data_IF_189144097472
#
_entry.id   IF_189144097472
#
_cell.length_a   1.000
_cell.length_b   1.000
_cell.length_c   1.000
_cell.angle_alpha   90.00
_cell.angle_beta   90.00
_cell.angle_gamma   90.00
#
_symmetry.space_group_name_H-M   'P 1'
#
loop_
_entity.id
_entity.type
_entity.pdbx_description
1 polymer ?
#
# COMPACT_ATOMS: atom_id res chain seq x y z
N UNK A 1 11.73 -12.51 15.73
CA UNK A 1 10.67 -11.67 15.51
C UNK A 1 9.13 -12.79 15.56
N UNK A 2 8.46 -12.75 16.44
CA UNK A 2 7.48 -14.02 15.43
C UNK A 2 6.54 -13.26 14.87
N UNK A 3 6.37 -13.30 13.76
CA UNK A 3 5.00 -12.91 12.93
C UNK A 3 3.90 -13.29 12.94
N UNK A 4 3.15 -12.60 13.15
CA UNK A 4 1.38 -13.25 13.64
C UNK A 4 0.67 -13.72 12.39
N UNK A 5 -0.03 -15.10 12.40
CA UNK A 5 -0.28 -15.63 11.01
C UNK A 5 -1.39 -14.96 10.25
N UNK A 6 -2.67 -14.37 11.93
CA UNK A 6 -3.44 -14.01 11.16
C UNK A 6 -3.23 -12.38 10.01
N UNK A 7 -1.92 -11.22 11.18
CA UNK A 7 -1.58 -10.32 10.35
C UNK A 7 -1.28 -10.58 8.76
N UNK A 8 -0.27 -11.83 8.64
CA UNK A 8 0.48 -12.34 7.23
C UNK A 8 -1.20 -12.75 6.62
N UNK A 9 -2.25 -13.36 6.65
CA UNK A 9 -3.37 -13.47 6.11
C UNK A 9 -4.09 -12.55 5.29
N UNK A 10 -4.37 -11.23 6.52
CA UNK A 10 -4.60 -9.95 5.87
C UNK A 10 -3.91 -9.37 5.12
N UNK A 11 -2.65 -9.24 5.07
CA UNK A 11 -2.24 -8.81 4.00
C UNK A 11 -2.32 -9.19 3.18
N UNK A 12 -2.18 -10.61 2.32
CA UNK A 12 -2.40 -10.99 1.53
C UNK A 12 -3.81 -11.04 0.81
N UNK A 13 -4.74 -10.68 1.72
CA UNK A 13 -6.22 -10.60 1.51
C UNK A 13 -6.10 -8.87 0.35
N UNK A 14 -5.57 -7.95 1.37
CA UNK A 14 -5.55 -6.71 0.83
C UNK A 14 -5.14 -6.50 -0.39
N UNK A 15 -3.68 -7.44 -0.84
CA UNK A 15 -3.21 -7.07 -2.13
C UNK A 15 -3.83 -7.85 -3.01
N UNK A 16 -4.51 -8.68 -3.13
CA UNK A 16 -5.37 -9.36 -4.02
C UNK A 16 -6.86 -8.79 -4.40
N UNK A 17 -7.31 -8.07 -3.14
CA UNK A 17 -8.70 -7.23 -3.39
C UNK A 17 -8.12 -6.21 -4.11
N UNK A 18 -6.98 -5.19 -4.15
CA UNK A 18 -6.52 -3.93 -4.20
C UNK A 18 -5.56 -4.23 -5.81
N UNK A 19 -4.88 -4.68 -5.86
CA UNK A 19 -4.23 -4.40 -6.88
C UNK A 19 -4.02 -4.95 -8.50
N UNK A 20 -5.17 -5.50 -8.93
CA UNK A 20 -5.40 -5.79 -10.26
C UNK A 20 -5.83 -5.28 -10.81
N UNK A 21 -7.50 -4.51 -9.40
CA UNK A 21 -7.91 -2.90 -9.75
C UNK A 21 -7.36 -1.99 -9.83
N UNK A 22 -6.26 -1.69 -9.22
CA UNK A 22 -5.51 -0.20 -9.06
C UNK A 22 -4.85 -0.12 -10.52
N UNK A 23 -4.10 -1.51 -11.04
CA UNK A 23 -3.40 -1.55 -12.01
C UNK A 23 -4.29 -1.31 -12.97
N UNK A 24 -5.45 -1.60 -13.18
CA UNK A 24 -6.18 -1.54 -14.71
C UNK A 24 -6.38 0.07 -14.45
N UNK A 25 -7.02 0.39 -13.25
CA UNK A 25 -7.38 1.94 -12.89
C UNK A 25 -6.12 2.63 -13.45
N UNK A 26 -5.35 2.95 -13.21
CA UNK A 26 -3.90 3.24 -13.61
C UNK A 26 -3.52 3.04 -14.88
N UNK A 27 -3.74 2.27 -15.30
CA UNK A 27 -3.70 1.75 -17.23
C UNK A 27 -2.50 1.73 -17.13
N UNK A 28 -1.62 0.82 -15.83
CA UNK A 28 -0.50 0.31 -15.93
C UNK A 28 -0.20 -1.28 -16.43
N UNK A 29 0.30 -1.17 -17.47
CA UNK A 29 0.07 -3.05 -18.31
C UNK A 29 1.07 -3.72 -17.27
N UNK A 30 1.92 -4.23 -18.15
CA UNK A 30 2.92 -5.03 -17.29
C UNK A 30 4.12 -4.72 -17.50
N UNK A 31 4.25 -3.08 -17.08
CA UNK A 31 5.55 -2.57 -17.00
C UNK A 31 5.78 -1.91 -15.47
N UNK A 32 4.96 -2.17 -14.85
CA UNK A 32 5.06 -1.40 -13.55
C UNK A 32 5.96 -2.34 -12.75
N UNK A 33 6.24 -1.09 -11.31
CA UNK A 33 7.17 -2.05 -10.81
C UNK A 33 6.50 -1.62 -8.86
N UNK A 34 6.14 -3.27 -8.28
CA UNK A 34 5.62 -2.86 -6.87
C UNK A 34 6.85 -2.32 -6.02
N UNK A 35 6.30 -1.51 -5.32
CA UNK A 35 7.68 -1.26 -3.97
C UNK A 35 6.62 -0.82 -2.75
N UNK A 36 7.42 -2.55 -1.68
CA UNK A 36 6.62 -2.22 -0.44
C UNK A 36 7.83 -2.41 0.69
N UNK A 37 7.80 -2.27 1.89
CA UNK A 37 8.54 -1.62 2.99
C UNK A 37 9.12 -3.44 3.62
N UNK A 38 10.31 -3.29 4.44
CA UNK A 38 11.03 -4.44 4.62
C UNK A 38 9.78 -5.02 6.00
N UNK A 39 8.98 -4.14 6.20
CA UNK A 39 8.46 -4.70 7.68
C UNK A 39 8.13 -6.38 7.88
N UNK A 40 8.71 -6.89 9.04
CA UNK A 40 8.58 -8.06 8.99
C UNK A 40 6.97 -9.03 8.46
N UNK A 41 5.57 -8.20 8.51
CA UNK A 41 4.65 -8.84 7.94
C UNK A 41 4.49 -9.16 6.42
N UNK A 42 5.21 -8.13 5.65
CA UNK A 42 5.23 -7.89 4.08
C UNK A 42 6.65 -8.79 3.58
N UNK A 43 7.26 -9.12 4.81
CA UNK A 43 8.81 -9.89 3.88
C UNK A 43 8.28 -11.66 4.20
N UNK A 44 7.11 -11.75 5.06
CA UNK A 44 6.48 -13.11 4.89
C UNK A 44 6.74 -13.85 3.78
N UNK A 45 7.19 -15.29 3.90
CA UNK A 45 7.02 -16.38 2.75
C UNK A 45 5.97 -15.95 1.94
N UNK A 46 4.86 -16.32 2.55
CA UNK A 46 3.39 -16.41 1.45
C UNK A 46 3.42 -14.51 1.03
N UNK A 47 3.62 -14.09 1.54
CA UNK A 47 3.42 -12.59 0.80
C UNK A 47 4.29 -12.42 -0.49
N UNK A 48 5.64 -12.95 0.17
CA UNK A 48 6.47 -13.03 -0.74
C UNK A 48 6.59 -13.85 -2.28
N UNK A 49 5.55 -15.69 -2.06
CA UNK A 49 5.64 -16.17 -2.95
C UNK A 49 4.39 -15.46 -3.56
N UNK A 50 3.10 -14.63 -2.71
CA UNK A 50 2.32 -14.17 -4.04
C UNK A 50 2.76 -12.90 -4.97
N UNK A 51 3.81 -12.28 -4.33
CA UNK A 51 4.06 -11.63 -4.93
C UNK A 51 4.53 -11.65 -5.98
N UNK A 52 5.63 -12.41 -5.97
CA UNK A 52 6.33 -12.84 -7.08
C UNK A 52 5.68 -13.66 -7.96
N UNK A 53 4.79 -14.38 -7.69
CA UNK A 53 3.98 -15.06 -8.65
C UNK A 53 2.78 -14.02 -9.68
N UNK A 54 2.41 -12.75 -8.63
CA UNK A 54 1.33 -11.80 -9.24
C UNK A 54 1.84 -10.52 -9.90
N UNK A 55 3.18 -10.17 -9.17
CA UNK A 55 3.49 -8.45 -10.33
C UNK A 55 4.48 -9.06 -11.01
N UNK A 56 4.52 -7.93 -12.00
CA UNK A 56 5.60 -8.29 -13.36
C UNK A 56 6.88 -7.90 -12.89
N UNK A 57 7.19 -6.75 -12.02
CA UNK A 57 8.63 -6.37 -10.88
C UNK A 57 8.29 -5.80 -9.88
N UNK A 58 9.53 -6.60 -9.01
CA UNK A 58 9.06 -6.35 -7.38
C UNK A 58 10.48 -5.30 -7.25
N UNK A 59 10.52 -4.18 -6.82
CA UNK A 59 11.58 -3.49 -6.14
C UNK A 59 12.03 -4.32 -5.19
N UNK A 60 13.35 -5.05 -5.03
CA UNK A 60 14.43 -5.62 -4.27
C UNK A 60 14.88 -4.72 -3.41
N UNK A 61 15.65 -3.45 -3.96
CA UNK A 61 15.88 -2.88 -3.12
C UNK A 61 15.49 -2.10 -1.98
N UNK A 62 15.88 -1.20 -0.91
CA UNK A 62 15.22 -0.13 -0.46
C UNK A 62 15.71 0.63 -0.98
N UNK A 63 14.91 1.65 -1.77
CA UNK A 63 15.34 3.09 -2.31
C UNK A 63 15.40 3.99 -0.93
N UNK A 64 15.97 4.45 -0.90
CA UNK A 64 16.68 5.54 0.46
C UNK A 64 15.32 6.40 0.13
N UNK A 65 15.19 7.12 -1.46
CA UNK A 65 13.53 7.58 -2.07
C UNK A 65 12.11 7.19 -1.76
N UNK A 66 12.23 5.79 -0.81
CA UNK A 66 10.78 5.16 -0.38
C UNK A 66 10.08 6.19 0.31
N UNK A 67 11.20 6.63 1.65
CA UNK A 67 10.54 7.25 2.70
C UNK A 67 10.25 9.12 1.82
N UNK A 68 10.35 9.13 0.97
CA UNK A 68 10.07 10.73 0.36
C UNK A 68 8.86 10.36 -0.29
N UNK A 69 8.15 9.74 -1.03
CA UNK A 69 7.35 9.25 -1.89
C UNK A 69 6.01 8.77 -0.67
N UNK A 70 6.09 8.13 0.60
CA UNK A 70 5.19 7.99 1.10
C UNK A 70 4.93 9.30 1.86
N UNK A 71 6.19 10.03 2.57
CA UNK A 71 5.76 11.42 3.19
C UNK A 71 5.13 12.27 2.22
N UNK A 72 5.29 12.31 1.40
CA UNK A 72 5.04 13.34 -0.02
C UNK A 72 3.79 13.25 0.14
N UNK A 73 2.99 12.08 0.11
CA UNK A 73 1.57 11.94 -0.62
C UNK A 73 0.53 11.89 1.04
N UNK A 74 1.51 11.54 1.89
CA UNK A 74 0.81 12.19 3.38
C UNK A 74 0.71 13.19 3.61
N UNK A 75 1.62 14.29 3.26
CA UNK A 75 1.29 15.64 3.02
C UNK A 75 0.75 16.37 3.00
N UNK A 76 0.92 15.76 1.58
CA UNK A 76 -0.87 16.48 0.86
C UNK A 76 -1.96 15.73 0.91
N UNK A 77 -2.66 14.43 1.81
CA UNK A 77 -3.64 14.21 2.53
C UNK A 77 -3.67 15.31 3.30
N UNK A 78 -2.72 15.24 4.28
CA UNK A 78 -3.11 16.13 5.70
C UNK A 78 -3.03 17.73 5.44
N UNK A 79 -2.62 17.70 4.33
CA UNK A 79 -2.91 19.50 3.27
C UNK A 79 -4.53 19.57 3.47
N UNK A 80 -4.43 18.70 2.75
CA UNK A 80 -6.37 18.68 2.10
C UNK A 80 -7.16 18.61 3.16
N UNK A 81 -6.78 17.78 4.38
CA UNK A 81 -8.15 17.20 5.59
C UNK A 81 -8.16 18.39 6.69
N UNK A 82 -6.63 19.27 6.53
CA UNK A 82 -6.98 20.44 7.68
C UNK A 82 -7.87 21.42 7.12
N UNK A 83 -8.60 21.33 5.85
CA UNK A 83 -9.56 22.04 5.49
C UNK A 83 -10.79 21.28 6.02
N UNK A 84 -10.64 20.19 6.42
CA UNK A 84 -11.94 19.41 6.82
C UNK A 84 -12.22 19.72 8.11
N UNK A 85 -13.56 19.76 8.88
CA UNK A 85 -14.18 19.04 9.67
C UNK A 85 -14.17 18.19 10.08
N UNK A 86 -13.41 16.92 10.60
CA UNK A 86 -12.93 16.03 10.58
C UNK A 86 -13.05 15.60 12.50
N UNK A 87 -14.36 15.48 12.92
CA UNK A 87 -14.36 15.41 14.09
C UNK A 87 -15.35 13.49 14.42
N UNK A 88 -14.66 12.77 13.65
CA UNK A 88 -15.17 11.59 13.59
C UNK A 88 -14.22 10.52 13.04
N UNK A 89 -14.14 9.22 13.00
CA UNK A 89 -13.83 8.43 12.67
C UNK A 89 -14.63 7.85 11.10
N UNK A 90 -15.93 8.12 11.11
CA UNK A 90 -16.47 7.95 10.10
C UNK A 90 -16.67 9.64 8.97
N UNK A 91 -16.31 10.36 9.88
CA UNK A 91 -15.98 12.01 9.29
C UNK A 91 -14.80 11.68 8.14
N UNK A 92 -13.90 11.19 8.81
CA UNK A 92 -12.42 10.98 8.12
C UNK A 92 -12.85 10.24 7.23
N UNK A 93 -13.37 8.97 7.68
CA UNK A 93 -13.53 7.74 6.51
C UNK A 93 -14.25 8.87 4.95
N UNK A 94 -15.25 9.87 4.74
CA UNK A 94 -16.20 10.33 4.07
C UNK A 94 -14.62 11.43 3.12
N UNK A 95 -14.12 12.02 4.31
CA UNK A 95 -13.34 13.05 4.06
C UNK A 95 -12.10 12.41 2.58
N UNK A 96 -11.77 11.52 3.21
CA UNK A 96 -10.44 10.38 2.52
C UNK A 96 -11.30 9.81 1.34
N UNK A 97 -12.17 9.45 1.24
CA UNK A 97 -12.95 9.09 0.02
C UNK A 97 -13.74 9.89 -0.71
N UNK A 98 -13.77 11.70 -0.73
CA UNK A 98 -13.43 12.43 -1.51
C UNK A 98 -12.26 13.21 -2.25
N UNK A 99 -11.33 12.92 -1.30
CA UNK A 99 -10.03 13.31 -2.01
C UNK A 99 -9.70 12.61 -3.37
#
# INVERSE_FOLDING_TARGET
MKTNRKETSENVGILKDNVSENVTKLGLRNTWISQQDNDPKNIVEIVKLWLLYRIPNLCTSIPVTRFESDRMYMGIINSKLKNESVASKESLRNALKSL
#
